data_IF_594704845904
#
_entry.id   IF_594704845904
#
_cell.length_a   1.000
_cell.length_b   1.000
_cell.length_c   1.000
_cell.angle_alpha   90.00
_cell.angle_beta   90.00
_cell.angle_gamma   90.00
#
_symmetry.space_group_name_H-M   'P 1'
#
loop_
_entity.id
_entity.type
_entity.pdbx_description
1 polymer ?
#
# COMPACT_ATOMS: atom_id res chain seq x y z
N UNK A 1 -12.02 -10.88 -11.12
CA UNK A 1 -11.98 -9.52 -11.05
C UNK A 1 -13.19 -8.40 -10.98
N UNK A 2 -13.90 -8.73 -9.93
CA UNK A 2 -15.09 -8.14 -9.99
C UNK A 2 -15.09 -7.29 -8.79
N UNK A 3 -15.02 -5.98 -8.35
CA UNK A 3 -14.74 -5.06 -7.16
C UNK A 3 -15.62 -5.54 -5.64
N UNK A 4 -15.39 -6.00 -4.56
CA UNK A 4 -15.95 -5.82 -3.45
C UNK A 4 -15.84 -4.93 -2.42
N UNK A 5 -17.04 -4.04 -2.48
CA UNK A 5 -17.34 -3.60 -1.26
C UNK A 5 -16.74 -3.47 0.01
N UNK A 6 -15.99 -2.77 0.80
CA UNK A 6 -15.46 -3.10 2.06
C UNK A 6 -16.73 -2.87 3.14
N UNK A 7 -17.49 -1.78 3.02
CA UNK A 7 -18.22 -1.48 4.04
C UNK A 7 -19.85 -1.78 3.20
N UNK A 8 -20.20 -2.65 3.07
CA UNK A 8 -21.90 -2.69 2.31
C UNK A 8 -23.21 -2.19 2.87
N UNK A 9 -23.26 -1.80 4.08
CA UNK A 9 -24.03 -0.97 4.95
C UNK A 9 -23.46 0.76 5.04
N UNK A 10 -22.50 1.07 4.34
CA UNK A 10 -21.72 2.65 3.91
C UNK A 10 -20.82 2.66 4.65
N UNK A 11 -19.55 3.19 4.37
CA UNK A 11 -18.60 3.49 5.29
C UNK A 11 -18.01 4.54 5.90
N UNK A 12 -18.14 4.29 6.80
CA UNK A 12 -18.00 5.00 8.56
C UNK A 12 -17.85 6.20 8.22
N UNK A 13 -18.51 7.64 8.76
CA UNK A 13 -18.56 8.89 8.54
C UNK A 13 -18.69 9.23 7.71
N UNK A 14 -18.95 8.55 6.02
CA UNK A 14 -19.60 8.90 5.18
C UNK A 14 -21.11 9.48 5.48
N UNK A 15 -21.44 10.79 5.20
CA UNK A 15 -22.81 11.22 4.86
C UNK A 15 -23.59 11.53 3.42
N UNK A 16 -22.91 11.31 2.78
CA UNK A 16 -23.16 11.50 1.25
C UNK A 16 -22.45 10.65 0.19
N UNK A 17 -23.46 10.58 -1.20
CA UNK A 17 -22.68 10.05 -2.12
C UNK A 17 -21.99 11.08 -2.69
N UNK A 18 -20.91 10.84 -2.76
CA UNK A 18 -19.72 11.26 -4.15
C UNK A 18 -19.91 10.84 -5.47
N UNK A 19 -20.12 12.00 -6.26
CA UNK A 19 -19.46 11.52 -7.92
C UNK A 19 -18.52 11.07 -8.27
N UNK A 20 -18.15 9.96 -8.05
CA UNK A 20 -16.74 9.68 -8.35
C UNK A 20 -16.30 10.28 -9.83
N UNK A 21 -15.07 10.66 -10.05
CA UNK A 21 -14.63 11.00 -11.22
C UNK A 21 -12.99 10.20 -11.74
N UNK A 22 -13.05 9.80 -12.64
CA UNK A 22 -12.13 9.17 -13.61
C UNK A 22 -11.32 10.20 -14.35
N UNK A 23 -9.75 10.62 -14.47
CA UNK A 23 -9.26 11.28 -14.96
C UNK A 23 -8.21 10.59 -15.77
N UNK A 24 -8.22 11.12 -16.94
CA UNK A 24 -6.91 10.30 -17.77
C UNK A 24 -6.29 11.73 -18.35
N UNK A 25 -6.90 13.28 -17.89
CA UNK A 25 -5.91 14.25 -18.59
C UNK A 25 -5.09 14.81 -18.35
N UNK A 26 -4.64 14.38 -16.97
CA UNK A 26 -2.91 15.25 -16.24
C UNK A 26 -1.87 14.24 -16.65
N UNK A 27 -0.85 14.83 -16.09
CA UNK A 27 0.33 14.46 -16.88
C UNK A 27 0.53 12.98 -17.21
N UNK A 28 1.25 12.54 -18.02
CA UNK A 28 1.75 11.05 -18.86
C UNK A 28 3.14 10.25 -17.91
N UNK A 29 3.17 9.33 -17.12
CA UNK A 29 4.69 8.83 -16.71
C UNK A 29 4.59 8.04 -17.86
N UNK A 30 6.17 7.94 -18.64
CA UNK A 30 7.08 7.25 -19.67
C UNK A 30 5.71 7.50 -20.76
N UNK A 31 4.93 8.60 -21.17
CA UNK A 31 3.89 8.85 -22.23
C UNK A 31 3.27 8.01 -22.15
N UNK A 32 2.72 7.57 -20.86
CA UNK A 32 1.21 6.56 -20.77
C UNK A 32 0.23 7.67 -19.87
N UNK A 33 -0.82 7.94 -19.75
CA UNK A 33 -1.52 8.23 -19.40
C UNK A 33 -1.64 7.31 -17.58
N UNK A 34 -1.80 8.49 -16.95
CA UNK A 34 -2.59 7.90 -15.42
C UNK A 34 -3.81 8.15 -15.74
N UNK A 35 -4.22 6.55 -15.15
CA UNK A 35 -6.15 7.44 -14.75
C UNK A 35 -5.96 7.60 -13.07
N UNK A 36 -6.42 8.94 -12.97
CA UNK A 36 -6.81 9.75 -11.38
C UNK A 36 -7.82 9.32 -11.16
N UNK A 37 -8.31 8.61 -10.08
CA UNK A 37 -9.45 8.33 -9.02
C UNK A 37 -10.09 9.40 -8.11
N UNK A 38 -10.89 10.39 -8.66
CA UNK A 38 -11.48 10.78 -7.12
C UNK A 38 -12.79 10.84 -6.35
N UNK A 39 -13.31 11.71 -5.99
CA UNK A 39 -15.00 11.16 -5.23
C UNK A 39 -14.99 9.88 -4.82
N UNK A 40 -13.88 8.84 -4.63
CA UNK A 40 -14.16 8.04 -3.36
C UNK A 40 -14.58 8.08 -2.25
N UNK A 41 -16.42 7.48 -2.25
CA UNK A 41 -16.93 7.09 -0.93
C UNK A 41 -17.64 5.64 -0.48
N UNK A 42 -17.25 5.27 -1.29
CA UNK A 42 -17.49 3.52 -1.57
C UNK A 42 -15.95 2.96 -2.22
N UNK A 43 -15.67 2.67 -0.54
CA UNK A 43 -14.44 2.21 -0.76
C UNK A 43 -14.26 0.12 -1.02
N UNK A 44 -13.45 0.31 -2.29
CA UNK A 44 -13.79 -1.28 -2.57
C UNK A 44 -12.51 -1.92 -2.71
N UNK A 45 -12.25 -3.59 -2.70
CA UNK A 45 -11.24 -4.33 -3.17
C UNK A 45 -11.07 -4.74 -4.39
N UNK A 46 -10.27 -5.26 -5.09
CA UNK A 46 -10.33 -6.14 -6.27
C UNK A 46 -9.41 -7.02 -6.35
N UNK A 47 -9.40 -8.62 -6.13
CA UNK A 47 -8.50 -9.18 -5.57
C UNK A 47 -7.98 -10.11 -7.60
N UNK A 48 -6.78 -9.86 -7.50
CA UNK A 48 -5.89 -10.40 -8.63
C UNK A 48 -5.13 -11.87 -8.24
N UNK A 49 -6.03 -12.63 -8.79
CA UNK A 49 -5.09 -13.82 -8.58
C UNK A 49 -3.87 -14.44 -9.17
N UNK A 50 -2.60 -14.90 -8.64
CA UNK A 50 -1.88 -15.35 -9.11
C UNK A 50 -2.09 -16.62 -10.31
N UNK A 51 -1.39 -16.82 -10.96
CA UNK A 51 -1.79 -18.00 -12.18
C UNK A 51 -1.48 -19.04 -11.34
N UNK A 52 -2.48 -20.24 -11.25
CA UNK A 52 -2.77 -21.28 -10.53
C UNK A 52 -1.05 -22.28 -10.22
N UNK A 53 -0.51 -22.18 -11.77
CA UNK A 53 0.54 -22.89 -11.76
C UNK A 53 1.94 -22.59 -11.18
N UNK A 54 1.80 -21.12 -10.27
CA UNK A 54 3.01 -20.85 -10.14
C UNK A 54 2.34 -19.83 -8.31
N UNK A 55 1.59 -20.06 -7.79
CA UNK A 55 0.68 -18.98 -6.71
C UNK A 55 1.62 -19.93 -5.49
N UNK A 56 2.26 -18.62 -4.79
CA UNK A 56 3.03 -18.87 -3.92
C UNK A 56 2.54 -18.90 -2.87
N UNK A 57 1.10 -18.64 -2.42
CA UNK A 57 0.33 -18.32 -1.34
C UNK A 57 0.60 -16.59 -1.00
N UNK A 58 1.86 -16.05 -1.31
CA UNK A 58 1.56 -14.73 -0.74
C UNK A 58 1.01 -13.89 -1.44
N UNK A 59 0.33 -12.90 -0.95
CA UNK A 59 -0.32 -11.89 -1.11
C UNK A 59 -0.16 -10.37 -0.54
N UNK A 60 -0.30 -9.38 -1.89
CA UNK A 60 -0.14 -7.96 -1.44
C UNK A 60 -1.21 -7.29 -1.60
N UNK A 61 -1.40 -6.45 -0.20
CA UNK A 61 -2.52 -5.32 -0.65
C UNK A 61 -2.05 -4.09 -0.86
N UNK A 62 -2.43 -3.38 -2.28
CA UNK A 62 -1.68 -2.72 -2.74
C UNK A 62 -2.46 -1.34 -2.69
N UNK A 63 -1.99 0.10 -2.65
CA UNK A 63 -2.06 1.17 -1.54
C UNK A 63 -1.84 1.92 -2.95
N UNK A 64 -2.25 2.57 -4.10
CA UNK A 64 -2.05 4.25 -4.86
C UNK A 64 -1.37 4.78 -4.00
N UNK A 65 -0.80 5.75 -4.54
CA UNK A 65 -0.79 7.05 -4.07
C UNK A 65 -1.45 8.43 -4.94
N UNK A 66 -1.34 9.39 -4.67
CA UNK A 66 -2.20 10.96 -5.06
C UNK A 66 -2.21 11.31 -4.08
N UNK A 67 -1.17 12.07 -3.29
CA UNK A 67 -1.55 12.94 -1.82
C UNK A 67 -2.86 12.97 -0.89
N UNK A 68 -3.57 11.96 -0.72
CA UNK A 68 -4.90 11.54 -0.09
C UNK A 68 -5.76 12.13 -0.87
N UNK A 69 -5.80 12.72 -2.30
CA UNK A 69 -6.85 13.33 -3.22
C UNK A 69 -7.39 13.00 -4.18
N UNK A 70 -6.83 12.09 -4.72
CA UNK A 70 -6.78 10.95 -6.09
C UNK A 70 -6.55 10.08 -5.68
N UNK A 71 -6.46 8.56 -6.56
CA UNK A 71 -5.67 7.54 -6.45
C UNK A 71 -4.95 7.49 -7.96
N UNK A 72 -3.85 7.36 -7.84
CA UNK A 72 -3.02 6.90 -9.70
C UNK A 72 -3.20 5.26 -9.99
N UNK A 73 -4.52 5.13 -9.82
CA UNK A 73 -5.19 4.06 -10.16
C UNK A 73 -4.47 2.85 -10.82
N UNK A 74 -3.88 2.84 -11.88
CA UNK A 74 -3.57 1.90 -12.82
C UNK A 74 -2.20 2.10 -13.02
N UNK A 75 -0.99 3.52 -12.80
CA UNK A 75 0.21 3.32 -12.49
C UNK A 75 0.43 2.63 -11.29
N UNK A 76 0.29 2.51 -10.49
CA UNK A 76 0.63 2.53 -8.97
C UNK A 76 -0.35 1.22 -8.06
N UNK A 77 -1.37 1.04 -9.27
CA UNK A 77 -3.20 -0.34 -8.61
C UNK A 77 -2.57 -1.72 -9.59
N UNK A 78 -3.06 -1.31 -10.69
CA UNK A 78 -3.98 -2.53 -11.57
C UNK A 78 -2.05 -2.85 -12.03
N UNK A 79 -1.19 -2.16 -12.43
CA UNK A 79 0.22 -2.56 -13.36
C UNK A 79 0.54 -3.51 -12.62
N UNK A 80 1.05 -2.83 -11.05
CA UNK A 80 1.35 -3.66 -10.11
C UNK A 80 1.01 -4.86 -9.89
N UNK A 81 -0.29 -4.75 -9.67
CA UNK A 81 -1.21 -6.40 -9.11
C UNK A 81 -0.73 -7.10 -10.60
N UNK A 82 -0.81 -7.18 -11.92
CA UNK A 82 -0.07 -7.89 -13.34
C UNK A 82 0.88 -8.26 -12.98
N UNK A 83 1.94 -7.41 -12.30
CA UNK A 83 3.33 -7.18 -12.90
C UNK A 83 3.96 -8.12 -11.53
N UNK A 84 3.27 -8.32 -10.01
CA UNK A 84 2.79 -9.27 -9.03
C UNK A 84 2.55 -10.59 -9.53
N UNK A 85 1.67 -10.69 -10.53
CA UNK A 85 1.02 -12.10 -10.44
C UNK A 85 2.20 -12.81 -11.11
N UNK A 86 2.42 -11.99 -12.43
CA UNK A 86 3.61 -13.07 -13.12
C UNK A 86 4.73 -13.43 -12.25
N UNK A 87 4.63 -13.03 -11.37
CA UNK A 87 6.15 -13.61 -10.24
C UNK A 87 5.70 -14.28 -9.36
N UNK A 88 3.95 -14.99 -9.58
CA UNK A 88 3.32 -15.89 -8.56
C UNK A 88 2.83 -15.56 -7.23
N UNK A 89 2.77 -13.80 -6.97
CA UNK A 89 2.46 -13.24 -6.22
C UNK A 89 0.80 -12.99 -6.39
N UNK A 90 -0.54 -12.98 -5.26
CA UNK A 90 -1.48 -12.63 -5.42
C UNK A 90 -1.32 -10.96 -5.14
N UNK A 91 -2.41 -10.16 -5.58
CA UNK A 91 -2.64 -8.96 -5.14
C UNK A 91 -4.38 -8.62 -4.79
N UNK A 92 -4.39 -7.84 -3.88
CA UNK A 92 -5.45 -7.35 -3.43
C UNK A 92 -5.44 -5.51 -3.74
N UNK A 93 -5.99 -5.23 -5.20
CA UNK A 93 -5.96 -3.62 -5.12
C UNK A 93 -7.20 -2.89 -4.24
N UNK A 94 -6.77 -1.90 -3.35
CA UNK A 94 -7.78 -1.45 -2.73
C UNK A 94 -7.54 -0.20 -3.65
N UNK A 95 -9.28 0.36 -3.80
CA UNK A 95 -9.87 1.49 -3.77
C UNK A 95 -10.44 2.26 -2.65
N UNK A 96 -9.30 3.21 -1.89
CA UNK A 96 -9.69 3.80 -0.50
C UNK A 96 -10.60 5.07 -1.09
N UNK A 97 -10.51 6.03 0.57
CA UNK A 97 -11.77 6.70 0.12
C UNK A 97 -10.52 8.07 -0.01
N UNK A 98 -10.93 8.88 -1.13
CA UNK A 98 -10.08 10.12 -1.04
C UNK A 98 -11.03 11.26 -2.20
N UNK A 99 -11.21 12.50 -1.74
CA UNK A 99 -10.03 13.10 -1.10
C UNK A 99 -10.25 12.86 0.40
N UNK A 100 -8.85 13.38 0.92
CA UNK A 100 -8.96 13.50 2.90
C UNK A 100 -10.58 13.94 3.30
N UNK A 101 -11.01 13.68 4.26
CA UNK A 101 -12.41 14.39 4.46
C UNK A 101 -11.78 15.48 5.53
N UNK A 102 -12.71 16.51 5.27
CA UNK A 102 -12.56 17.63 6.22
C UNK A 102 -12.99 17.80 7.72
N UNK A 103 -11.77 18.43 8.76
CA UNK A 103 -11.60 17.98 10.05
C UNK A 103 -11.46 16.86 10.39
N UNK A 104 -10.51 15.57 9.95
CA UNK A 104 -10.16 14.49 10.15
C UNK A 104 -8.79 14.98 9.06
N UNK A 105 -7.75 13.98 10.62
CA UNK A 105 -6.55 13.42 9.93
C UNK A 105 -5.97 12.71 8.33
N UNK A 106 -5.18 13.27 7.50
CA UNK A 106 -5.43 12.97 6.21
C UNK A 106 -5.78 11.57 5.80
N UNK A 107 -4.98 10.56 6.61
CA UNK A 107 -5.45 8.76 6.39
C UNK A 107 -6.51 8.32 7.36
N UNK A 108 -7.15 8.87 8.02
CA UNK A 108 -8.40 8.43 9.12
C UNK A 108 -9.41 7.86 8.51
N UNK A 109 -9.93 8.26 6.97
CA UNK A 109 -10.73 7.72 6.44
C UNK A 109 -9.94 6.03 5.61
N UNK A 110 -8.92 6.39 5.32
CA UNK A 110 -8.60 5.44 4.26
C UNK A 110 -7.42 4.58 5.09
N UNK A 111 -7.48 4.51 6.60
CA UNK A 111 -6.97 3.70 7.15
C UNK A 111 -7.99 2.77 7.80
N UNK A 112 -9.10 2.84 7.99
CA UNK A 112 -10.28 2.54 8.20
C UNK A 112 -10.69 1.37 6.94
N UNK A 113 -10.25 1.60 5.37
CA UNK A 113 -10.74 0.86 4.14
C UNK A 113 -9.30 0.15 4.45
N UNK A 114 -7.97 0.24 4.38
CA UNK A 114 -7.01 -0.62 4.52
C UNK A 114 -7.24 -1.67 5.39
N UNK A 115 -7.42 -1.36 6.82
CA UNK A 115 -7.36 -2.37 7.51
C UNK A 115 -9.02 -2.86 7.71
N UNK A 116 -10.04 -2.71 7.10
CA UNK A 116 -10.66 -3.79 6.84
C UNK A 116 -10.15 -4.60 5.90
N UNK A 117 -9.60 -4.10 4.24
CA UNK A 117 -9.52 -4.71 3.26
C UNK A 117 -8.34 -6.03 3.89
N UNK A 118 -7.13 -5.55 4.83
CA UNK A 118 -6.90 -6.74 5.39
C UNK A 118 -7.69 -8.19 6.16
N UNK A 119 -8.08 -7.41 6.99
CA UNK A 119 -9.13 -8.44 7.22
C UNK A 119 -10.03 -9.24 6.50
N UNK A 120 -10.52 -8.78 5.56
CA UNK A 120 -11.47 -8.86 4.54
C UNK A 120 -10.22 -10.05 3.73
N UNK A 121 -9.49 -9.40 3.25
CA UNK A 121 -8.09 -10.66 2.36
C UNK A 121 -7.93 -11.59 3.27
N UNK A 122 -7.79 -11.88 4.90
CA UNK A 122 -7.23 -12.62 5.89
C UNK A 122 -8.22 -13.83 6.05
N UNK A 123 -9.22 -13.49 5.90
CA UNK A 123 -10.73 -14.11 6.02
C UNK A 123 -11.25 -14.88 5.02
N UNK A 124 -10.58 -14.36 3.69
CA UNK A 124 -10.66 -15.25 2.62
C UNK A 124 -9.65 -15.94 1.89
N UNK A 125 -8.60 -16.10 3.01
CA UNK A 125 -7.78 -16.77 2.62
C UNK A 125 -7.52 -18.12 2.16
N UNK A 126 -8.19 -19.37 2.61
CA UNK A 126 -8.91 -20.42 2.30
C UNK A 126 -9.20 -20.22 0.95
N UNK A 127 -10.69 -19.44 0.21
CA UNK A 127 -11.28 -19.55 -0.24
C UNK A 127 -10.98 -19.28 -1.46
N UNK A 128 -9.67 -18.23 -1.57
CA UNK A 128 -8.46 -17.57 -2.36
C UNK A 128 -7.21 -18.69 -2.89
N UNK A 129 -7.12 -19.95 -2.00
CA UNK A 129 -6.15 -20.17 -2.15
C UNK A 129 -4.59 -19.46 -1.91
N UNK A 130 -5.17 -18.97 -0.75
CA UNK A 130 -3.73 -17.73 -0.38
C UNK A 130 -3.26 -18.51 1.01
N UNK A 131 -1.85 -17.97 1.83
CA UNK A 131 -1.80 -18.56 2.67
C UNK A 131 -2.18 -17.22 3.45
N UNK A 132 -2.78 -17.22 5.21
CA UNK A 132 -3.01 -16.05 5.94
C UNK A 132 -1.75 -15.70 6.79
N UNK A 133 -0.55 -16.66 6.83
CA UNK A 133 0.04 -15.95 7.15
C UNK A 133 1.60 -15.19 6.27
N UNK A 134 0.89 -14.75 5.56
CA UNK A 134 1.78 -14.32 4.19
C UNK A 134 1.44 -13.32 3.60
N UNK A 135 0.55 -12.28 4.05
CA UNK A 135 -0.41 -10.63 3.29
C UNK A 135 0.37 -9.83 3.55
N UNK A 136 1.08 -9.16 3.35
CA UNK A 136 1.78 -7.95 3.17
C UNK A 136 0.83 -6.30 2.38
N UNK A 137 1.09 -5.57 2.65
CA UNK A 137 0.75 -4.30 2.27
C UNK A 137 2.56 -3.80 1.40
N UNK A 138 1.51 -3.13 0.33
CA UNK A 138 2.54 -1.98 -0.56
C UNK A 138 1.87 -0.96 -0.82
N UNK A 139 3.22 -0.04 -0.36
CA UNK A 139 2.10 1.04 -1.13
C UNK A 139 3.34 2.08 -1.84
N UNK A 140 2.72 3.24 -2.31
CA UNK A 140 3.25 4.14 -2.79
C UNK A 140 2.98 5.62 -2.76
N UNK A 141 3.78 6.24 -2.60
CA UNK A 141 3.78 7.62 -2.50
C UNK A 141 2.64 7.84 -1.10
N UNK A 142 2.24 8.87 -1.23
CA UNK A 142 0.77 8.63 0.12
C UNK A 142 0.07 7.27 0.72
N UNK A 143 -0.36 6.25 -0.66
CA UNK A 143 -0.31 4.97 -0.20
C UNK A 143 0.76 4.48 0.65
N UNK A 144 1.77 4.58 0.37
CA UNK A 144 3.09 4.10 1.12
C UNK A 144 2.95 4.68 2.47
N UNK A 145 2.54 5.71 2.59
CA UNK A 145 2.30 6.21 4.39
C UNK A 145 0.87 5.14 4.96
N UNK A 146 0.00 5.47 4.37
CA UNK A 146 -1.19 4.64 3.93
C UNK A 146 -0.77 3.32 5.08
N UNK A 147 0.43 3.04 4.24
CA UNK A 147 0.47 1.21 4.03
C UNK A 147 1.13 1.23 5.66
N UNK A 148 2.03 1.87 6.28
CA UNK A 148 3.30 2.01 7.26
C UNK A 148 2.69 2.61 8.58
N UNK A 149 1.06 3.36 8.13
CA UNK A 149 0.02 3.51 9.20
C UNK A 149 -0.59 2.48 9.59
N UNK A 150 -0.99 1.41 8.46
CA UNK A 150 -1.56 0.22 8.77
C UNK A 150 -0.38 -0.76 9.60
N UNK A 151 1.12 -0.57 9.17
CA UNK A 151 1.91 -1.30 9.44
C UNK A 151 2.41 -0.98 11.10
N UNK A 152 1.90 -0.15 11.58
CA UNK A 152 2.51 0.33 13.03
C UNK A 152 0.96 0.53 13.99
N UNK A 153 -0.41 0.74 13.37
CA UNK A 153 -1.49 0.38 13.98
C UNK A 153 -2.61 -0.54 13.85
N UNK A 154 -1.94 -1.62 13.33
CA UNK A 154 -2.49 -3.16 13.96
C UNK A 154 -3.48 -3.52 14.99
N UNK A 155 -2.63 -2.60 15.99
CA UNK A 155 -3.42 -3.27 17.38
C UNK A 155 -4.63 -2.84 17.59
N UNK A 156 -5.44 -1.89 16.63
CA UNK A 156 -6.64 -1.33 17.48
C UNK A 156 -7.38 -0.88 15.87
N UNK A 157 -8.83 -1.40 15.80
CA UNK A 157 -9.29 -1.17 14.78
C UNK A 157 -9.85 0.02 14.81
N UNK A 158 -9.53 1.40 14.17
CA UNK A 158 -10.00 2.47 13.57
C UNK A 158 -11.48 2.21 12.92
N UNK A 159 -12.28 1.35 12.42
CA UNK A 159 -13.51 1.53 12.30
C UNK A 159 -14.80 0.53 12.94
N UNK A 160 -15.94 0.92 13.43
CA UNK A 160 -16.88 -0.37 13.96
C UNK A 160 -16.85 -1.58 13.42
N UNK A 161 -17.17 -2.49 13.34
CA UNK A 161 -16.40 -4.30 13.15
C UNK A 161 -18.22 -3.95 12.59
N UNK A 162 -17.99 -4.41 11.15
CA UNK A 162 -19.06 -5.09 10.08
C UNK A 162 -19.55 -6.12 10.47
N UNK A 163 -18.73 -7.07 10.04
CA UNK A 163 -18.88 -8.41 10.12
C UNK A 163 -17.87 -9.68 11.24
N UNK A 164 -18.03 -10.99 10.92
CA UNK A 164 -17.30 -11.99 11.77
C UNK A 164 -16.00 -11.93 10.80
N UNK A 165 -15.61 -10.96 9.53
CA UNK A 165 -14.42 -11.04 8.65
C UNK A 165 -13.38 -10.27 9.86
N UNK A 166 -13.83 -9.42 10.23
CA UNK A 166 -13.31 -8.80 11.78
C UNK A 166 -12.78 -9.46 12.88
N UNK A 167 -12.73 -10.91 12.73
CA UNK A 167 -12.08 -11.36 13.73
C UNK A 167 -10.86 -11.99 14.10
N UNK A 168 -10.16 -11.18 12.57
CA UNK A 168 -8.92 -11.70 12.66
C UNK A 168 -7.45 -10.44 12.48
N UNK A 169 -6.61 -10.98 12.64
CA UNK A 169 -5.61 -10.02 13.09
C UNK A 169 -5.57 -8.89 11.70
N UNK A 170 -5.51 -7.57 12.20
CA UNK A 170 -5.06 -6.21 11.06
C UNK A 170 -3.51 -5.96 10.39
N UNK A 171 -3.02 -7.02 11.55
CA UNK A 171 -1.49 -6.77 11.52
C UNK A 171 -0.99 -7.21 9.71
N UNK A 172 -0.48 -6.53 9.21
CA UNK A 172 0.43 -6.69 7.66
C UNK A 172 1.57 -8.26 8.33
N UNK A 173 1.97 -9.01 7.76
CA UNK A 173 3.35 -9.56 7.74
C UNK A 173 4.25 -9.52 6.85
N UNK A 174 4.06 -8.04 6.46
CA UNK A 174 5.44 -7.56 5.86
C UNK A 174 4.81 -6.21 5.07
N UNK A 175 5.65 -5.38 4.94
CA UNK A 175 5.51 -4.06 4.07
C UNK A 175 6.58 -3.58 3.38
N UNK A 176 5.95 -2.71 2.17
CA UNK A 176 6.42 -2.57 1.06
C UNK A 176 5.96 -1.27 0.63
N UNK A 177 7.31 -0.46 0.65
CA UNK A 177 6.81 1.18 0.54
C UNK A 177 8.02 1.88 -0.57
N UNK A 178 7.35 1.70 -1.67
CA UNK A 178 7.58 2.66 -2.73
C UNK A 178 7.92 4.05 -2.96
N UNK A 179 8.70 5.09 -3.00
CA UNK A 179 8.81 6.12 -2.63
C UNK A 179 8.33 6.78 -1.85
N UNK A 180 8.29 6.53 -0.53
CA UNK A 180 6.92 6.86 0.62
C UNK A 180 7.10 8.71 0.91
N UNK A 181 5.89 8.88 1.02
CA UNK A 181 5.95 11.05 1.20
C UNK A 181 5.19 10.63 2.97
N UNK A 182 5.41 11.07 3.39
CA UNK A 182 4.77 11.86 4.80
C UNK A 182 5.35 11.07 5.82
N UNK A 183 6.49 10.32 5.47
CA UNK A 183 6.69 9.66 6.54
C UNK A 183 8.10 10.17 7.94
N UNK A 184 8.63 11.56 6.92
CA UNK A 184 9.54 12.07 8.03
C UNK A 184 9.03 13.20 8.88
N UNK A 185 9.42 13.18 9.84
CA UNK A 185 8.87 13.98 11.17
C UNK A 185 9.87 15.64 10.76
N UNK A 186 10.35 16.56 12.09
CA UNK A 186 11.12 17.42 12.19
C UNK A 186 12.22 16.82 12.55
N UNK A 187 13.29 17.59 13.00
CA UNK A 187 14.75 16.65 13.66
C UNK A 187 14.87 15.05 13.45
N UNK A 188 14.77 14.96 12.17
CA UNK A 188 15.56 13.87 11.85
C UNK A 188 14.74 12.51 12.35
N UNK A 189 13.27 12.76 12.28
CA UNK A 189 12.62 12.02 13.59
C UNK A 189 11.20 11.54 12.17
N UNK A 190 10.66 10.54 12.41
CA UNK A 190 9.38 9.90 11.27
C UNK A 190 8.47 10.64 12.25
N UNK A 191 7.07 10.90 11.45
CA UNK A 191 5.96 11.95 11.48
C UNK A 191 5.78 11.28 12.55
N UNK A 192 4.76 12.26 13.92
CA UNK A 192 4.71 11.65 15.39
C UNK A 192 3.58 10.81 15.17
N UNK A 193 2.48 10.46 14.06
CA UNK A 193 1.52 9.84 14.36
C UNK A 193 1.75 8.29 13.81
N UNK A 194 3.16 8.21 13.24
CA UNK A 194 3.47 6.72 13.14
C UNK A 194 4.20 5.83 14.12
N UNK A 195 3.99 4.82 14.74
CA UNK A 195 3.89 4.23 16.26
C UNK A 195 5.27 3.19 16.21
N UNK A 196 6.31 3.04 15.29
CA UNK A 196 6.79 2.28 15.00
C UNK A 196 7.47 1.15 16.21
N UNK A 197 7.47 0.05 16.90
CA UNK A 197 7.46 -1.19 17.76
C UNK A 197 8.55 -1.95 16.97
N UNK A 198 8.98 -2.88 18.38
CA UNK A 198 9.52 -4.57 17.89
C UNK A 198 8.86 -5.11 16.92
N UNK A 199 7.26 -5.02 17.27
CA UNK A 199 6.58 -6.25 16.32
C UNK A 199 5.85 -5.17 14.93
N UNK A 200 6.92 -4.30 14.56
CA UNK A 200 6.13 -3.77 13.24
C UNK A 200 6.74 -4.62 12.34
N UNK A 201 5.67 -4.99 11.34
CA UNK A 201 6.20 -5.80 9.87
C UNK A 201 7.57 -5.47 9.63
N UNK A 202 8.24 -6.94 9.35
CA UNK A 202 9.39 -6.56 8.21
C UNK A 202 9.16 -5.56 7.04
N UNK A 203 10.30 -4.28 6.70
CA UNK A 203 9.63 -3.45 5.98
C UNK A 203 10.99 -3.19 5.08
N UNK A 204 10.51 -3.41 3.41
CA UNK A 204 11.29 -3.18 2.53
C UNK A 204 10.88 -1.41 2.32
N UNK A 205 11.79 -0.62 1.48
CA UNK A 205 11.55 0.66 1.08
C UNK A 205 12.52 0.74 -0.30
N UNK A 206 11.63 1.67 -1.32
CA UNK A 206 12.43 1.95 -2.30
C UNK A 206 12.63 3.34 -2.65
N UNK A 207 13.27 3.70 -2.35
CA UNK A 207 13.44 5.18 -2.75
C UNK A 207 14.51 5.54 -4.11
N UNK A 208 14.18 6.81 -4.52
CA UNK A 208 15.18 7.75 -5.49
C UNK A 208 15.89 9.04 -4.19
N UNK A 209 17.48 9.42 -4.62
CA UNK A 209 18.35 10.23 -3.93
C UNK A 209 17.18 11.83 -4.31
N UNK A 210 17.42 12.07 -5.55
CA UNK A 210 16.93 12.85 -6.45
C UNK A 210 15.29 13.76 -6.63
N UNK A 211 14.24 12.42 -5.38
CA UNK A 211 12.67 12.48 -4.80
C UNK A 211 12.93 13.78 -3.84
N UNK A 212 13.70 14.81 -4.18
CA UNK A 212 13.89 15.79 -3.13
C UNK A 212 12.93 16.30 -1.77
N UNK A 213 11.41 15.87 -2.18
CA UNK A 213 10.53 16.72 -1.32
C UNK A 213 10.43 15.02 -0.39
N UNK A 214 10.76 14.06 -0.48
CA UNK A 214 10.26 12.51 0.16
C UNK A 214 11.22 11.76 0.30
N UNK A 215 12.76 11.78 0.09
CA UNK A 215 13.74 10.93 0.88
C UNK A 215 13.89 10.69 1.97
N UNK A 216 13.68 11.59 2.85
CA UNK A 216 13.92 11.79 3.92
C UNK A 216 12.91 11.06 4.81
N UNK A 217 11.89 11.20 4.01
CA UNK A 217 10.62 9.59 4.92
C UNK A 217 10.94 8.21 4.65
N UNK A 218 11.80 7.98 4.00
CA UNK A 218 12.46 6.78 3.54
C UNK A 218 14.01 6.42 4.67
N UNK A 219 14.32 7.44 4.71
CA UNK A 219 15.64 7.53 5.64
C UNK A 219 15.45 7.19 7.06
N UNK A 220 14.33 8.00 7.78
CA UNK A 220 14.34 8.58 9.01
C UNK A 220 13.25 7.24 9.07
N UNK A 221 12.50 6.74 8.54
CA UNK A 221 11.55 5.51 8.82
C UNK A 221 12.09 4.46 8.94
N UNK A 222 13.73 4.00 7.89
CA UNK A 222 14.14 2.70 7.89
C UNK A 222 15.23 2.72 9.50
N UNK A 223 15.54 3.90 9.52
CA UNK A 223 16.26 4.25 10.94
C UNK A 223 15.18 3.69 12.25
N UNK A 224 14.52 4.38 12.15
CA UNK A 224 13.18 4.32 13.02
C UNK A 224 12.76 2.77 13.61
N UNK A 225 12.83 1.74 11.84
CA UNK A 225 12.46 0.19 12.01
C UNK A 225 14.02 -0.25 12.96
N UNK A 226 14.99 0.34 12.59
CA UNK A 226 16.75 -0.46 12.52
C UNK A 226 16.67 -0.22 14.26
N UNK A 227 15.88 1.22 15.02
CA UNK A 227 16.22 1.39 16.68
C UNK A 227 15.10 0.45 17.35
N UNK A 228 14.06 -0.06 16.33
CA UNK A 228 13.11 -0.77 16.92
C UNK A 228 13.25 -2.20 17.13
N UNK A 229 14.52 -2.52 15.98
CA UNK A 229 14.86 -3.84 15.34
C UNK A 229 14.67 -4.80 14.83
N UNK A 230 13.32 -4.22 14.29
CA UNK A 230 12.70 -4.93 13.10
C UNK A 230 13.36 -4.51 11.90
N UNK A 231 13.31 -5.64 10.98
CA UNK A 231 14.26 -6.39 9.95
C UNK A 231 13.67 -6.17 9.22
N UNK A 232 14.54 -4.90 8.13
CA UNK A 232 14.63 -4.30 6.98
C UNK A 232 15.33 -3.98 6.32
N UNK A 233 15.02 -3.68 4.99
CA UNK A 233 15.94 -3.44 3.89
C UNK A 233 15.83 -1.75 3.24
N UNK A 234 16.76 -0.96 2.62
CA UNK A 234 16.37 -0.16 2.04
C UNK A 234 17.22 -0.10 0.51
N UNK A 235 16.40 0.08 -0.45
CA UNK A 235 17.21 0.59 -1.52
C UNK A 235 17.08 1.82 -2.16
N UNK A 236 18.16 2.39 -2.39
CA UNK A 236 17.93 3.93 -2.75
C UNK A 236 19.03 4.10 -3.67
N UNK A 237 18.64 4.34 -4.60
CA UNK A 237 18.70 4.36 -6.26
C UNK A 237 19.28 6.18 -6.37
N UNK A 238 20.19 6.35 -7.36
CA UNK A 238 20.96 7.79 -7.40
C UNK A 238 19.76 8.59 -7.87
N UNK A 239 19.17 8.04 -8.96
CA UNK A 239 17.94 9.08 -10.01
C UNK A 239 16.48 7.81 -10.68
N UNK A 240 15.49 8.64 -10.67
CA UNK A 240 13.99 8.03 -11.05
C UNK A 240 12.74 9.12 -10.24
N UNK A 241 12.88 10.20 -9.70
CA UNK A 241 12.50 10.80 -9.25
C UNK A 241 11.29 10.19 -8.57
N UNK A 242 9.68 10.73 -8.69
CA UNK A 242 8.70 10.42 -7.87
C UNK A 242 8.08 10.00 -8.66
N UNK A 243 6.96 9.20 -8.47
CA UNK A 243 5.14 8.86 -9.23
C UNK A 243 5.99 7.71 -10.49
N UNK A 244 7.33 7.18 -9.99
CA UNK A 244 7.88 6.07 -11.60
C UNK A 244 7.00 4.56 -11.55
N UNK A 245 6.43 4.05 -10.57
CA UNK A 245 5.54 2.44 -10.85
C UNK A 245 6.18 1.92 -11.46
N UNK A 246 5.85 1.21 -12.38
CA UNK A 246 6.63 0.36 -13.10
C UNK A 246 6.74 0.94 -14.45
N UNK A 247 6.68 2.03 -15.14
CA UNK A 247 6.89 2.48 -15.98
C UNK A 247 8.39 2.53 -16.51
N UNK A 248 8.89 1.97 -17.89
CA UNK A 248 10.11 2.06 -18.26
C UNK A 248 10.54 4.12 -18.55
N UNK A 249 11.30 4.31 -17.42
CA UNK A 249 11.82 5.92 -17.06
C UNK A 249 13.10 6.09 -17.58
N UNK A 250 13.73 4.58 -18.04
CA UNK A 250 15.21 4.66 -18.58
C UNK A 250 16.11 4.77 -17.36
N UNK A 251 16.04 5.01 -16.13
CA UNK A 251 16.65 4.93 -14.68
C UNK A 251 16.76 3.58 -14.30
N UNK A 252 17.44 2.99 -13.34
CA UNK A 252 18.03 1.61 -12.68
C UNK A 252 16.82 1.40 -11.78
N UNK A 253 16.17 2.21 -11.04
CA UNK A 253 14.84 1.87 -9.79
C UNK A 253 14.17 1.62 -10.93
N UNK A 254 13.89 1.06 -12.40
CA UNK A 254 12.96 0.37 -12.90
C UNK A 254 12.78 -1.15 -12.28
N UNK A 255 14.09 -1.45 -12.16
CA UNK A 255 14.42 -3.00 -10.85
C UNK A 255 13.83 -3.35 -10.03
N UNK A 256 13.74 -2.27 -9.21
CA UNK A 256 12.93 -2.65 -7.92
C UNK A 256 12.29 -3.45 -7.84
N UNK A 257 11.15 -4.15 -8.50
CA UNK A 257 10.52 -5.31 -8.55
C UNK A 257 11.37 -6.66 -8.09
N UNK A 258 12.10 -6.49 -8.32
CA UNK A 258 13.38 -8.04 -8.02
C UNK A 258 13.60 -7.30 -7.02
N UNK A 259 14.37 -6.44 -6.37
CA UNK A 259 14.96 -6.53 -5.29
C UNK A 259 13.63 -6.52 -4.47
N UNK A 260 12.57 -6.49 -4.51
CA UNK A 260 11.30 -6.87 -3.26
C UNK A 260 11.38 -8.32 -3.59
N UNK A 261 11.21 -8.98 -4.91
CA UNK A 261 11.24 -10.44 -4.90
C UNK A 261 12.24 -11.25 -3.62
N UNK A 262 13.98 -10.72 -3.98
CA UNK A 262 14.75 -11.20 -3.17
C UNK A 262 14.52 -10.63 -2.03
N UNK A 263 14.12 -9.83 -1.45
CA UNK A 263 13.95 -9.34 -0.24
C UNK A 263 12.69 -10.48 0.28
N UNK A 264 11.58 -10.76 -0.35
CA UNK A 264 10.50 -11.44 0.37
C UNK A 264 11.02 -13.07 0.58
N UNK A 265 12.16 -13.74 -0.80
CA UNK A 265 12.92 -14.49 -0.28
C UNK A 265 13.78 -14.62 1.25
N UNK A 266 14.45 -13.26 1.24
CA UNK A 266 15.73 -13.35 2.75
C UNK A 266 14.69 -13.23 3.74
N UNK A 267 12.99 -12.91 3.97
CA UNK A 267 12.65 -13.26 4.95
C UNK A 267 11.66 -13.99 4.97
N UNK A 268 11.70 -15.32 4.22
CA UNK A 268 10.95 -16.61 4.06
C UNK A 268 9.58 -16.46 3.50
N UNK A 269 9.17 -15.38 3.19
CA UNK A 269 7.68 -15.53 2.31
C UNK A 269 7.38 -16.40 1.32
N UNK A 270 8.48 -16.09 0.23
CA UNK A 270 8.75 -16.85 -0.68
C UNK A 270 9.79 -18.06 -0.71
N UNK A 271 10.05 -19.16 -1.74
CA UNK A 271 11.11 -20.16 -2.01
C UNK A 271 11.64 -19.47 -2.85
#
# INVERSE_FOLDING_TARGET
EQPVLLFPSGAPGEAGKLKQVDDLSGNKVAGCPVLRISNVDEPTLTFYPAPADRNSGVTIVVNPGGAYNILAYNLEGSEICKRFNSFGINCVLVKYRVPRREGLEKHAAPLQDLQRAIAYTRAHAVEWGIDANKIGVMGFSAGAHLSAMASTHYGERTYPKVDAFDEVSLRPDFTILVYPAYLSGEHFSIAPELKVDANTPPTILIQTQDDKSHIDSSIFYYYALKQASVPAALHLYTSGGHGYGLRNTGHTVNEWPFRVLSWLRDIGMMK
#
